data_IF_275009179203
#
_entry.id   IF_275009179203
#
_cell.length_a   1.000
_cell.length_b   1.000
_cell.length_c   1.000
_cell.angle_alpha   90.00
_cell.angle_beta   90.00
_cell.angle_gamma   90.00
#
_symmetry.space_group_name_H-M   'P 1'
#
loop_
_entity.id
_entity.type
_entity.pdbx_description
1 polymer ?
#
# COMPACT_ATOMS: atom_id res chain seq x y z
N UNK A 1 8.33 6.70 3.65
CA UNK A 1 7.88 5.70 3.27
C UNK A 1 6.85 3.73 3.49
N UNK A 2 6.13 3.41 3.38
CA UNK A 2 5.43 2.09 3.78
C UNK A 2 6.51 0.89 3.77
N UNK A 3 7.20 0.29 4.74
CA UNK A 3 7.53 -0.69 4.31
C UNK A 3 6.99 -2.01 4.87
N UNK A 4 5.38 -2.17 5.11
CA UNK A 4 4.64 -3.21 5.39
C UNK A 4 3.13 -2.68 4.45
N UNK A 5 2.86 -1.74 4.70
CA UNK A 5 1.35 -1.52 4.14
C UNK A 5 0.52 -0.68 4.73
N UNK A 6 -0.30 -0.64 4.78
CA UNK A 6 -1.52 0.10 5.20
C UNK A 6 -2.47 -0.49 5.78
N UNK A 7 -3.19 -0.05 7.00
CA UNK A 7 -4.38 -0.37 7.66
C UNK A 7 -5.43 0.12 7.75
N UNK A 8 -6.54 0.26 7.47
CA UNK A 8 -7.84 0.98 7.54
C UNK A 8 -8.61 -0.14 8.90
N UNK A 9 -8.50 1.19 9.74
CA UNK A 9 -9.24 0.64 11.18
C UNK A 9 -10.55 1.36 11.39
N UNK A 10 -11.55 0.57 11.67
CA UNK A 10 -13.02 0.88 12.48
C UNK A 10 -13.32 0.41 13.31
N UNK A 11 -14.40 0.92 13.91
CA UNK A 11 -14.93 -0.03 15.01
C UNK A 11 -15.07 -1.38 14.92
N UNK A 12 -15.73 -1.48 13.68
CA UNK A 12 -16.10 -3.05 13.21
C UNK A 12 -14.88 -4.23 12.95
N UNK A 13 -13.62 -3.68 13.05
CA UNK A 13 -12.62 -4.29 12.94
C UNK A 13 -11.48 -3.56 11.33
N UNK A 14 -10.84 -3.92 11.28
CA UNK A 14 -9.93 -3.71 10.37
C UNK A 14 -9.37 -4.21 8.31
N UNK A 15 -9.20 -3.68 7.51
CA UNK A 15 -8.64 -3.41 6.48
C UNK A 15 -6.97 -3.72 6.41
N UNK A 16 -6.37 -4.74 6.29
CA UNK A 16 -5.00 -4.97 6.30
C UNK A 16 -4.55 -4.95 4.90
N UNK A 17 -3.64 -3.76 4.44
CA UNK A 17 -3.10 -4.42 2.42
C UNK A 17 -1.74 -4.25 2.81
N UNK A 18 -1.38 -5.18 2.58
CA UNK A 18 0.51 -5.12 2.39
C UNK A 18 0.77 -4.38 1.00
N UNK A 19 1.51 -4.37 1.06
CA UNK A 19 2.22 -3.40 -0.41
C UNK A 19 3.85 -4.34 0.03
N UNK A 20 4.54 -4.72 -0.91
CA UNK A 20 5.61 -5.34 -1.15
C UNK A 20 6.65 -4.76 -1.55
N UNK A 21 6.14 -4.32 -2.99
CA UNK A 21 6.94 -3.13 -4.00
C UNK A 21 6.55 -2.09 -4.11
N UNK A 22 5.74 -1.47 -3.60
CA UNK A 22 5.30 0.59 -3.75
C UNK A 22 5.67 0.94 -2.16
N UNK A 23 6.51 2.18 -2.20
CA UNK A 23 6.82 2.12 -0.85
C UNK A 23 5.88 3.34 -0.48
N UNK A 24 5.44 3.37 -1.39
CA UNK A 24 4.56 5.60 -1.24
C UNK A 24 3.04 5.22 -1.29
N UNK A 25 2.30 5.85 -0.32
CA UNK A 25 0.92 5.91 -0.32
C UNK A 25 0.39 7.38 -0.26
N UNK A 26 -0.63 7.87 -1.35
CA UNK A 26 -0.86 9.11 -1.26
C UNK A 26 -2.50 8.99 -0.93
N UNK A 27 -3.08 10.63 0.25
CA UNK A 27 -4.17 10.36 0.83
C UNK A 27 -4.93 11.75 0.01
N UNK A 28 -5.77 11.45 -0.60
CA UNK A 28 -6.17 13.29 -0.98
C UNK A 28 -6.73 12.62 -2.32
N UNK A 29 -7.21 13.87 -3.20
CA UNK A 29 -8.15 14.14 -4.14
C UNK A 29 -7.09 14.04 -5.10
N UNK A 30 -6.92 13.36 -6.27
CA UNK A 30 -5.83 13.31 -7.52
C UNK A 30 -6.13 14.62 -8.70
N UNK A 31 -7.26 14.97 -8.70
CA UNK A 31 -7.08 16.76 -9.73
C UNK A 31 -6.55 18.00 -8.48
N UNK A 32 -6.24 18.58 -9.35
CA UNK A 32 -5.46 19.86 -9.10
C UNK A 32 -5.53 20.06 -8.16
N UNK A 33 -4.87 20.77 -7.14
CA UNK A 33 -5.31 21.78 -5.72
C UNK A 33 -4.36 22.03 -4.94
N UNK A 34 -4.01 23.23 -4.26
CA UNK A 34 -3.32 23.57 -3.27
C UNK A 34 -3.36 22.51 -2.39
N UNK A 35 -1.67 22.20 -2.50
CA UNK A 35 -1.69 21.18 -1.23
C UNK A 35 -1.25 21.55 0.14
N UNK A 36 -2.07 21.66 1.36
CA UNK A 36 -2.04 22.00 2.50
C UNK A 36 -1.25 20.63 3.05
N UNK A 37 0.27 21.38 3.60
CA UNK A 37 0.60 20.69 4.30
C UNK A 37 0.15 20.02 5.66
N UNK A 38 0.63 18.83 6.11
CA UNK A 38 0.29 18.21 7.72
C UNK A 38 -0.52 19.21 8.78
N UNK A 39 -1.63 19.56 8.86
CA UNK A 39 -1.67 20.44 9.99
C UNK A 39 -2.25 18.88 11.04
N UNK A 40 -2.18 17.94 11.02
CA UNK A 40 -2.79 16.78 11.95
C UNK A 40 -4.31 16.85 12.54
N UNK A 41 -4.70 16.80 11.69
CA UNK A 41 -5.89 16.52 11.41
C UNK A 41 -6.64 15.38 11.33
N UNK A 42 -7.15 14.88 12.19
CA UNK A 42 -8.18 13.36 11.91
C UNK A 42 -8.91 12.51 10.36
N UNK A 43 -9.24 14.48 9.84
CA UNK A 43 -9.90 14.00 8.57
C UNK A 43 -8.63 13.46 7.24
N UNK A 44 -7.47 13.81 7.41
CA UNK A 44 -6.75 13.77 6.59
C UNK A 44 -6.60 11.84 6.89
N UNK A 45 -6.82 11.03 7.81
CA UNK A 45 -6.56 10.09 7.29
C UNK A 45 -7.56 9.42 6.78
N UNK A 46 -8.48 9.75 7.05
CA UNK A 46 -9.73 9.17 6.06
C UNK A 46 -9.99 9.77 4.78
N UNK A 47 -9.32 10.38 4.25
CA UNK A 47 -9.08 10.78 2.86
C UNK A 47 -9.08 9.48 1.97
N UNK A 48 -9.69 9.20 0.40
CA UNK A 48 -9.57 8.28 -0.42
C UNK A 48 -7.45 8.14 -0.46
N UNK A 49 -7.02 6.59 -0.54
CA UNK A 49 -6.11 6.29 -0.72
C UNK A 49 -5.34 6.03 -2.08
N UNK A 50 -4.87 6.20 -2.44
CA UNK A 50 -3.96 5.81 -3.73
C UNK A 50 -2.95 5.41 -3.28
N UNK A 51 -2.37 3.87 -3.89
CA UNK A 51 -0.72 3.74 -4.43
C UNK A 51 -0.18 4.61 -5.78
N UNK A 52 1.14 4.69 -5.01
CA UNK A 52 1.97 5.57 -6.02
C UNK A 52 3.06 4.78 -6.55
N UNK A 53 2.62 3.80 -7.66
CA UNK A 53 3.37 2.65 -8.05
C UNK A 53 4.23 3.48 -9.33
N UNK A 54 5.21 3.23 -8.89
CA UNK A 54 6.10 3.85 -9.93
C UNK A 54 6.38 3.33 -11.61
N UNK A 55 5.29 3.76 -12.59
CA UNK A 55 5.46 2.94 -13.76
C UNK A 55 6.15 3.98 -14.42
N UNK A 56 6.79 5.27 -14.10
CA UNK A 56 7.81 5.66 -14.97
C UNK A 56 8.61 4.97 -15.86
N UNK A 57 8.37 4.82 -17.20
CA UNK A 57 9.21 4.51 -18.25
C UNK A 57 10.36 5.28 -18.63
N UNK A 58 11.39 4.75 -17.95
CA UNK A 58 12.88 5.69 -18.67
C UNK A 58 13.81 4.96 -20.03
N UNK A 59 13.36 5.74 -20.36
CA UNK A 59 14.70 6.07 -22.12
C UNK A 59 15.99 5.33 -21.53
N UNK A 60 16.56 4.78 -21.57
CA UNK A 60 17.51 4.23 -21.39
C UNK A 60 18.26 3.76 -22.78
N UNK A 61 19.87 3.65 -21.94
CA UNK A 61 20.25 3.25 -24.07
C UNK A 61 19.86 1.42 -24.39
N UNK A 62 19.17 0.74 -23.76
CA UNK A 62 19.20 -0.84 -24.10
C UNK A 62 17.86 -0.37 -25.05
N UNK A 63 17.84 -1.22 -25.76
CA UNK A 63 16.98 -1.36 -26.72
C UNK A 63 15.21 -1.91 -26.13
N UNK A 64 14.35 -1.45 -26.72
CA UNK A 64 12.79 -1.71 -26.46
C UNK A 64 12.54 -2.77 -25.96
N UNK A 65 13.15 -3.65 -27.06
CA UNK A 65 12.68 -5.59 -26.95
C UNK A 65 13.49 -5.98 -25.97
N UNK A 66 14.04 -5.37 -25.03
CA UNK A 66 14.28 -6.12 -23.67
C UNK A 66 13.17 -5.69 -22.77
N UNK A 67 12.07 -6.00 -23.36
CA UNK A 67 10.50 -6.05 -22.90
C UNK A 67 10.67 -7.02 -21.14
N UNK A 68 10.70 -6.57 -20.23
CA UNK A 68 9.57 -7.37 -18.78
C UNK A 68 8.41 -6.71 -18.77
N UNK A 69 7.35 -6.90 -17.55
CA UNK A 69 6.57 -6.85 -17.11
C UNK A 69 6.78 -6.37 -15.45
N UNK A 70 6.21 -5.06 -15.62
CA UNK A 70 6.49 -4.61 -13.91
C UNK A 70 5.51 -5.44 -12.99
N UNK A 71 5.57 -6.02 -12.26
CA UNK A 71 4.83 -6.69 -11.33
C UNK A 71 4.48 -5.97 -9.78
N UNK A 72 3.33 -5.25 -9.21
CA UNK A 72 3.49 -5.18 -8.05
C UNK A 72 2.44 -5.63 -7.26
N UNK A 73 2.65 -6.17 -6.05
CA UNK A 73 1.68 -6.91 -5.31
C UNK A 73 1.64 -6.58 -3.89
N UNK A 74 0.06 -6.43 -4.15
CA UNK A 74 -0.31 -6.34 -3.06
C UNK A 74 -1.20 -7.47 -2.11
N UNK A 75 -1.74 -7.75 -0.66
CA UNK A 75 -2.45 -8.94 -0.41
C UNK A 75 -3.52 -7.69 0.38
N UNK A 76 -4.52 -8.53 0.65
CA UNK A 76 -5.79 -8.13 1.29
C UNK A 76 -5.77 -9.07 2.43
N UNK A 77 -6.32 -8.52 3.79
CA UNK A 77 -6.73 -9.37 4.99
C UNK A 77 -7.72 -8.49 5.39
N UNK A 78 -8.53 -9.09 5.77
CA UNK A 78 -9.65 -8.33 6.92
C UNK A 78 -9.35 -8.94 8.09
N UNK A 79 -9.55 -7.83 9.33
CA UNK A 79 -8.62 -8.20 10.96
C UNK A 79 -9.77 -7.99 11.58
N UNK A 80 -10.27 -8.78 13.02
CA UNK A 80 -11.13 -8.04 13.80
C UNK A 80 -10.68 -7.16 14.28
N UNK A 81 -9.10 -6.78 14.24
CA UNK A 81 -8.29 -5.72 15.47
C UNK A 81 -8.81 -4.33 14.70
N UNK A 82 -9.51 -3.47 16.54
CA UNK A 82 -9.74 -2.58 16.21
C UNK A 82 -8.97 -1.27 16.47
N UNK A 83 -7.82 -1.17 16.94
CA UNK A 83 -6.44 -0.69 17.99
C UNK A 83 -5.49 -0.70 16.28
N UNK A 84 -5.04 0.70 16.16
CA UNK A 84 -3.79 0.80 15.21
C UNK A 84 -2.52 0.17 15.50
N UNK A 85 -2.22 -0.02 16.46
CA UNK A 85 -0.89 -0.45 16.76
C UNK A 85 -0.98 -1.61 16.17
N UNK A 86 -1.59 -2.36 16.88
CA UNK A 86 -1.92 -3.85 16.81
C UNK A 86 -2.20 -4.28 15.42
N UNK A 87 -3.36 -3.35 14.83
CA UNK A 87 -3.75 -3.83 13.34
C UNK A 87 -2.39 -3.89 12.34
N UNK A 88 -1.49 -2.75 13.12
CA UNK A 88 0.00 -3.00 12.08
C UNK A 88 0.51 -3.95 12.24
N UNK A 89 0.76 -4.20 13.39
CA UNK A 89 1.49 -5.17 13.98
C UNK A 89 1.10 -6.43 13.12
N UNK A 90 -0.18 -6.55 12.92
CA UNK A 90 -0.75 -8.14 13.02
C UNK A 90 -0.21 -7.83 10.89
N UNK A 91 -0.63 -6.88 10.41
CA UNK A 91 -0.08 -6.78 9.13
C UNK A 91 1.27 -6.84 9.01
N UNK A 92 2.37 -6.33 9.64
CA UNK A 92 3.42 -6.67 9.59
C UNK A 92 3.85 -7.97 9.34
N UNK A 93 3.07 -9.00 10.84
CA UNK A 93 3.17 -10.62 10.64
C UNK A 93 2.81 -11.38 9.21
N UNK A 94 1.66 -11.30 8.73
CA UNK A 94 1.07 -11.57 7.61
C UNK A 94 2.03 -10.81 6.82
N UNK A 95 2.74 -10.59 6.45
CA UNK A 95 3.66 -9.99 6.10
C UNK A 95 4.44 -11.41 5.15
N UNK A 96 4.73 -11.98 6.01
CA UNK A 96 5.93 -13.32 6.53
C UNK A 96 5.12 -14.20 6.76
N UNK A 97 4.18 -14.23 6.31
CA UNK A 97 3.32 -15.53 6.38
C UNK A 97 3.74 -16.48 5.18
N UNK A 98 3.92 -18.08 5.49
CA UNK A 98 3.85 -18.92 4.40
C UNK A 98 2.93 -19.15 3.35
N UNK A 99 3.37 -18.79 2.33
CA UNK A 99 2.35 -19.14 1.42
C UNK A 99 2.24 -20.67 0.69
N UNK A 100 1.45 -21.87 0.66
CA UNK A 100 1.49 -23.06 0.15
C UNK A 100 1.32 -22.87 -1.07
N UNK A 101 2.72 -23.41 -2.45
CA UNK A 101 2.98 -24.08 -3.49
C UNK A 101 2.86 -24.97 -3.74
N UNK A 102 1.44 -25.61 -4.36
CA UNK A 102 0.55 -27.02 -4.77
C UNK A 102 1.03 -26.76 -6.19
N UNK A 103 2.13 -27.40 -6.07
CA UNK A 103 3.35 -27.89 -7.70
C UNK A 103 2.33 -29.44 -8.14
N UNK A 104 1.26 -29.19 -9.25
CA UNK A 104 1.16 -30.88 -9.78
C UNK A 104 2.24 -31.55 -10.31
#
# INVERSE_FOLDING_TARGET
>A
MSDDGLAYVCPQGSALIASYDVPLFYFGEMAHHPIRLCDNREENNRRPVYSWVMNNTWETNFKMDLSGFGEYRYTLWLSGETDPQRAMEELRERCFEPWPLITG
#
